data_IF_487148984120
#
_entry.id   IF_487148984120
#
_cell.length_a   1.000
_cell.length_b   1.000
_cell.length_c   1.000
_cell.angle_alpha   90.00
_cell.angle_beta   90.00
_cell.angle_gamma   90.00
#
_symmetry.space_group_name_H-M   'P 1'
#
loop_
_entity.id
_entity.type
_entity.pdbx_description
1 polymer ?
#
# COMPACT_ATOMS: atom_id res chain seq x y z
N UNK A 1 -2.98 1.40 -12.58
CA UNK A 1 -2.50 0.45 -11.31
C UNK A 1 -3.16 -0.98 -12.07
N UNK A 2 -2.89 -2.22 -11.85
CA UNK A 2 -2.36 -3.94 -12.35
C UNK A 2 -2.54 -4.31 -11.25
N UNK A 3 -3.66 -5.41 -11.57
CA UNK A 3 -4.06 -6.78 -10.54
C UNK A 3 -4.18 -7.51 -11.42
N UNK A 4 -3.77 -8.79 -10.80
CA UNK A 4 -4.14 -10.16 -11.00
C UNK A 4 -4.42 -10.88 -9.92
N UNK A 5 -5.31 -11.96 -9.82
CA UNK A 5 -5.84 -12.36 -8.79
C UNK A 5 -5.18 -14.12 -9.37
N UNK A 6 -4.70 -14.85 -8.43
CA UNK A 6 -3.35 -16.14 -8.37
C UNK A 6 -4.98 -16.80 -7.69
N UNK A 7 -5.48 -17.95 -8.80
CA UNK A 7 -6.11 -18.87 -8.36
C UNK A 7 -5.57 -19.89 -7.49
N UNK A 8 -3.98 -19.99 -8.14
CA UNK A 8 -3.22 -20.96 -6.53
C UNK A 8 -3.16 -20.48 -5.72
N UNK A 9 -2.49 -19.14 -5.09
CA UNK A 9 -2.28 -18.89 -3.71
C UNK A 9 -3.70 -18.22 -3.39
N UNK A 10 -4.34 -18.17 -3.88
CA UNK A 10 -5.90 -16.88 -3.71
C UNK A 10 -5.52 -16.03 -2.94
N UNK A 11 -4.26 -15.59 -3.50
CA UNK A 11 -3.96 -13.50 -3.17
C UNK A 11 -3.85 -12.91 -4.68
N UNK A 12 -4.13 -11.60 -4.43
CA UNK A 12 -4.30 -10.51 -5.32
C UNK A 12 -2.75 -9.94 -5.25
N UNK A 13 -1.98 -9.70 -6.82
CA UNK A 13 -1.39 -9.28 -6.82
C UNK A 13 -1.12 -7.80 -7.83
N UNK A 14 -0.52 -7.01 -7.18
CA UNK A 14 -1.09 -5.42 -7.84
C UNK A 14 0.14 -4.63 -8.25
N UNK A 15 0.69 -4.41 -9.17
CA UNK A 15 1.57 -3.22 -9.42
C UNK A 15 1.27 -2.37 -9.95
N UNK A 16 1.95 -1.33 -10.03
CA UNK A 16 1.89 0.55 -10.00
C UNK A 16 0.67 1.08 -9.15
N UNK A 17 0.94 0.47 -8.04
CA UNK A 17 -0.04 0.93 -6.90
C UNK A 17 0.23 1.98 -6.01
N UNK A 18 -0.83 2.70 -5.25
CA UNK A 18 -0.64 4.44 -4.72
C UNK A 18 -1.19 3.67 -3.56
N UNK A 19 -0.14 4.24 -2.79
CA UNK A 19 -0.61 4.07 -1.48
C UNK A 19 -0.88 5.11 -0.99
N UNK A 20 -2.32 5.04 -0.05
CA UNK A 20 -2.21 6.16 0.82
C UNK A 20 -2.84 6.39 2.24
N UNK A 21 -2.77 7.02 3.54
CA UNK A 21 -2.74 7.38 4.55
C UNK A 21 -1.91 5.94 4.90
N UNK A 22 -0.61 5.81 4.70
CA UNK A 22 0.48 4.66 5.38
C UNK A 22 0.50 5.01 6.68
N UNK A 23 0.20 3.77 7.98
CA UNK A 23 0.36 3.51 8.97
C UNK A 23 0.87 1.97 9.23
N UNK A 24 2.44 2.04 9.10
CA UNK A 24 3.14 0.91 9.05
C UNK A 24 3.91 1.07 10.58
N UNK A 25 3.97 1.80 11.00
CA UNK A 25 3.86 2.12 12.64
C UNK A 25 3.06 1.21 13.43
N UNK A 26 1.96 1.21 13.01
CA UNK A 26 0.97 1.25 13.51
C UNK A 26 0.48 2.25 15.10
N UNK A 27 0.78 3.66 14.59
CA UNK A 27 0.29 4.98 15.35
C UNK A 27 -1.21 4.81 15.73
N UNK A 28 -1.40 5.10 17.19
CA UNK A 28 -3.13 5.63 17.54
C UNK A 28 -3.39 7.07 16.55
N UNK A 29 -4.60 6.55 16.05
CA UNK A 29 -5.63 8.21 15.42
C UNK A 29 -6.76 7.54 15.86
N UNK A 30 -7.51 9.16 15.08
CA UNK A 30 -8.83 8.76 15.80
C UNK A 30 -9.73 7.84 14.82
N UNK A 31 -9.39 7.55 13.99
CA UNK A 31 -9.96 6.07 13.35
C UNK A 31 -8.86 4.58 13.17
N UNK A 32 -7.74 4.69 14.21
CA UNK A 32 -6.68 3.48 14.09
C UNK A 32 -6.40 3.57 15.68
N UNK A 33 -6.48 2.12 16.15
CA UNK A 33 -5.85 2.06 17.53
C UNK A 33 -4.89 1.87 17.70
N UNK A 34 -4.18 1.93 18.50
CA UNK A 34 -2.36 1.87 18.79
C UNK A 34 -2.16 0.27 18.35
N UNK A 35 -1.05 0.32 17.73
CA UNK A 35 -0.85 -1.11 17.36
C UNK A 35 -1.51 -1.96 15.96
N UNK A 36 -2.16 -1.07 15.56
CA UNK A 36 -3.05 -1.47 14.27
C UNK A 36 -2.30 -0.79 12.59
N UNK A 37 -1.61 -1.59 12.41
CA UNK A 37 -1.07 -1.50 11.14
C UNK A 37 -1.84 -1.78 9.78
N UNK A 38 -1.65 -0.73 8.80
CA UNK A 38 -2.46 -0.68 7.96
C UNK A 38 -1.97 0.44 6.85
N UNK A 39 -2.70 0.51 5.92
CA UNK A 39 -2.60 1.51 4.98
C UNK A 39 -3.87 1.79 3.80
N UNK A 40 -4.16 2.46 3.19
CA UNK A 40 -4.82 2.45 2.15
C UNK A 40 -4.12 2.54 0.77
N UNK A 41 -4.87 1.08 0.20
CA UNK A 41 -4.83 1.56 -1.64
C UNK A 41 -6.00 2.09 -2.52
N UNK A 42 -5.29 3.18 -3.43
CA UNK A 42 -6.46 3.28 -4.68
C UNK A 42 -6.42 2.02 -5.39
N UNK A 43 -7.38 1.69 -5.94
CA UNK A 43 -8.01 0.81 -7.05
C UNK A 43 -8.82 1.65 -7.95
N UNK A 44 -8.81 0.57 -9.04
CA UNK A 44 -9.40 0.92 -10.11
C UNK A 44 -11.22 0.34 -9.53
N UNK A 45 -11.84 0.30 -10.49
CA UNK A 45 -13.18 0.08 -9.87
C UNK A 45 -13.41 -1.08 -9.97
N UNK A 46 -12.93 -1.99 -11.00
CA UNK A 46 -12.98 -3.69 -11.36
C UNK A 46 -12.35 -3.85 -10.23
N UNK A 47 -11.50 -3.81 -9.45
CA UNK A 47 -10.54 -4.79 -8.56
C UNK A 47 -11.90 -4.12 -7.07
N UNK A 48 -12.27 -2.45 -7.18
CA UNK A 48 -13.49 -2.48 -6.16
C UNK A 48 -14.18 -3.19 -6.10
N UNK A 49 -15.14 -2.96 -7.35
CA UNK A 49 -16.65 -4.02 -7.34
C UNK A 49 -15.98 -5.32 -6.86
N UNK A 50 -14.99 -5.96 -7.44
CA UNK A 50 -14.54 -7.16 -6.93
C UNK A 50 -14.49 -7.85 -5.61
N UNK A 51 -13.86 -6.78 -5.03
CA UNK A 51 -13.80 -6.70 -3.26
C UNK A 51 -15.12 -6.48 -3.02
N UNK A 52 -16.13 -5.69 -3.47
CA UNK A 52 -17.33 -5.95 -2.12
C UNK A 52 -18.42 -6.94 -2.57
N UNK A 53 -18.42 -7.76 -4.02
CA UNK A 53 -19.03 -8.99 -4.06
C UNK A 53 -17.94 -9.81 -2.93
N UNK A 54 -16.94 -9.71 -2.81
CA UNK A 54 -16.11 -10.33 -1.50
C UNK A 54 -16.54 -10.25 -0.09
N UNK A 55 -17.12 -8.83 -0.19
CA UNK A 55 -17.49 -8.49 1.28
C UNK A 55 -16.79 -7.33 2.16
N UNK A 56 -15.50 -7.11 1.70
CA UNK A 56 -14.74 -6.67 1.90
C UNK A 56 -15.25 -4.94 1.47
N UNK A 57 -14.91 -4.10 2.58
CA UNK A 57 -15.88 -2.49 2.93
C UNK A 57 -14.53 -1.68 1.50
N UNK A 58 -15.15 -1.01 1.02
CA UNK A 58 -14.86 -0.29 -0.07
C UNK A 58 -15.21 1.11 0.36
N UNK A 59 -14.28 1.79 0.77
CA UNK A 59 -14.48 3.22 0.51
C UNK A 59 -14.41 3.76 -0.54
N UNK A 60 -15.79 5.10 -0.78
CA UNK A 60 -16.03 5.28 -2.39
C UNK A 60 -15.63 7.11 -1.81
N UNK A 61 -14.75 8.00 -2.07
CA UNK A 61 -14.48 9.36 -2.55
C UNK A 61 -14.94 9.50 -3.25
N UNK A 62 -15.88 10.62 -3.26
CA UNK A 62 -16.63 11.70 -4.83
C UNK A 62 -15.60 12.40 -4.99
N UNK A 63 -15.73 12.92 -6.13
CA UNK A 63 -15.05 13.19 -6.90
C UNK A 63 -14.83 14.90 -6.78
N UNK A 64 -13.88 15.19 -6.44
CA UNK A 64 -13.65 16.37 -6.55
C UNK A 64 -14.61 17.97 -7.33
N UNK A 65 -14.30 17.24 -8.60
CA UNK A 65 -14.83 18.30 -9.81
C UNK A 65 -15.88 17.84 -10.49
N UNK A 66 -16.90 18.18 -11.08
CA UNK A 66 -17.32 17.08 -11.93
C UNK A 66 -17.10 16.87 -13.22
N UNK A 67 -17.48 15.40 -13.42
CA UNK A 67 -16.60 14.77 -14.86
C UNK A 67 -15.42 13.93 -14.37
N UNK A 68 -14.93 14.64 -12.87
CA UNK A 68 -13.96 13.62 -12.77
C UNK A 68 -14.44 12.13 -12.38
N UNK A 69 -13.62 11.21 -12.02
CA UNK A 69 -14.06 9.66 -11.64
C UNK A 69 -14.06 9.52 -9.87
N UNK A 70 -14.82 9.11 -9.23
CA UNK A 70 -14.56 8.23 -7.87
C UNK A 70 -13.57 8.12 -7.42
N UNK A 71 -12.76 7.96 -6.24
CA UNK A 71 -11.77 7.51 -6.18
C UNK A 71 -12.01 6.15 -5.14
N UNK A 72 -11.47 5.02 -5.48
CA UNK A 72 -12.27 3.90 -4.59
C UNK A 72 -10.38 3.05 -3.67
N UNK A 73 -10.87 3.16 -2.54
CA UNK A 73 -9.96 2.82 -1.32
C UNK A 73 -10.31 1.54 -0.80
N UNK A 74 -9.13 0.77 -0.44
CA UNK A 74 -9.39 -0.67 0.56
C UNK A 74 -8.35 -0.32 1.74
N UNK A 75 -8.39 -0.73 2.42
CA UNK A 75 -7.47 -0.91 4.03
C UNK A 75 -7.25 -2.31 3.57
N UNK A 76 -5.82 -2.42 3.82
CA UNK A 76 -4.75 -3.32 3.93
C UNK A 76 -4.06 -3.24 4.88
N UNK A 77 -4.19 -4.38 5.76
CA UNK A 77 -3.78 -4.72 7.48
C UNK A 77 -1.96 -5.05 7.23
N UNK A 78 -1.27 -4.68 8.01
CA UNK A 78 0.01 -5.29 7.84
C UNK A 78 0.06 -5.90 9.31
N UNK A 79 0.84 -7.09 8.89
CA UNK A 79 1.17 -8.09 10.20
C UNK A 79 2.15 -8.63 10.21
N UNK A 80 2.80 -9.53 11.40
CA UNK A 80 4.03 -9.85 11.78
C UNK A 80 4.63 -10.78 10.69
N UNK A 81 4.09 -11.62 9.84
CA UNK A 81 4.04 -12.27 8.75
C UNK A 81 3.74 -11.90 7.54
N UNK A 82 3.73 -10.31 7.55
CA UNK A 82 4.11 -10.00 6.44
C UNK A 82 5.34 -9.21 5.79
N UNK A 83 5.98 -9.51 4.18
CA UNK A 83 7.13 -9.71 3.82
C UNK A 83 6.92 -7.84 3.03
N UNK A 84 7.75 -6.96 4.11
CA UNK A 84 7.77 -5.65 3.51
C UNK A 84 9.19 -5.49 3.38
N UNK A 85 9.44 -4.73 2.10
CA UNK A 85 10.36 -4.40 1.74
C UNK A 85 10.97 -3.08 1.20
N UNK A 86 11.85 -2.32 1.42
CA UNK A 86 12.44 -1.08 0.62
C UNK A 86 12.91 -1.24 -0.19
N UNK A 87 13.02 -0.67 -1.94
CA UNK A 87 13.80 -1.01 -2.88
C UNK A 87 14.11 0.35 -3.02
N UNK A 88 15.62 0.48 -3.02
CA UNK A 88 16.26 1.22 -3.53
C UNK A 88 17.14 1.45 -5.21
N UNK A 89 17.03 1.45 -6.29
CA UNK A 89 17.54 1.23 -7.12
C UNK A 89 17.28 -0.22 -7.41
N UNK A 90 18.41 -0.79 -7.28
CA UNK A 90 18.34 -2.58 -7.50
C UNK A 90 18.73 -3.40 -5.76
N UNK A 91 19.10 -2.47 -5.25
CA UNK A 91 18.91 -2.96 -3.62
C UNK A 91 17.82 -2.99 -2.94
N UNK A 92 16.99 -4.48 -2.36
CA UNK A 92 15.74 -4.38 -1.69
C UNK A 92 16.23 -4.75 -0.33
N UNK A 93 15.74 -3.86 0.91
CA UNK A 93 15.74 -4.21 2.12
C UNK A 93 14.79 -4.73 2.50
N UNK A 94 14.53 -5.88 3.32
CA UNK A 94 13.54 -6.40 4.07
C UNK A 94 13.49 -5.45 5.50
N UNK A 95 12.71 -5.09 5.80
CA UNK A 95 11.98 -4.96 6.87
C UNK A 95 11.95 -5.53 8.23
N UNK A 96 12.02 -5.51 9.50
CA UNK A 96 11.75 -6.11 10.58
C UNK A 96 10.31 -5.30 10.80
N UNK A 97 9.61 -6.40 11.84
CA UNK A 97 8.02 -5.44 11.64
C UNK A 97 8.49 -4.31 12.98
N UNK A 98 9.38 -4.31 13.62
CA UNK A 98 10.30 -3.45 14.91
C UNK A 98 10.28 -2.11 13.69
N UNK A 99 10.60 -2.34 12.66
CA UNK A 99 11.38 -1.04 11.75
C UNK A 99 10.09 -0.84 10.92
N UNK A 100 9.27 -0.96 10.74
CA UNK A 100 7.99 -0.70 9.32
C UNK A 100 7.68 0.76 9.64
N UNK A 101 8.09 1.78 11.02
CA UNK A 101 7.86 2.94 11.11
C UNK A 101 8.54 3.82 10.02
N UNK A 102 10.33 2.49 9.58
CA UNK A 102 10.97 3.34 8.12
C UNK A 102 9.68 3.94 7.11
N UNK A 103 9.14 2.94 6.56
CA UNK A 103 7.98 3.14 5.77
C UNK A 103 7.40 4.54 5.91
N UNK A 104 6.66 5.06 6.62
CA UNK A 104 6.18 6.01 6.87
C UNK A 104 6.99 7.29 6.99
N UNK A 105 8.12 7.15 7.30
CA UNK A 105 9.04 7.82 7.14
C UNK A 105 9.43 8.46 5.72
N UNK A 106 9.80 7.91 5.48
CA UNK A 106 10.18 7.59 3.45
C UNK A 106 8.90 8.49 2.91
N UNK A 107 7.52 8.45 3.04
CA UNK A 107 6.76 8.82 3.06
C UNK A 107 6.34 10.59 3.06
N UNK A 108 6.61 10.16 4.53
CA UNK A 108 6.75 11.57 4.97
C UNK A 108 7.87 12.67 4.49
N UNK A 109 9.11 12.33 3.98
CA UNK A 109 9.95 12.62 3.09
C UNK A 109 9.86 13.12 1.93
N UNK A 110 8.93 12.35 1.26
CA UNK A 110 8.54 11.95 -0.46
C UNK A 110 9.14 11.66 -1.45
N UNK A 111 9.92 10.63 -0.26
CA UNK A 111 10.86 9.41 -1.20
C UNK A 111 10.58 8.24 -1.72
N UNK A 112 9.09 7.77 -1.47
CA UNK A 112 8.42 7.23 -2.10
C UNK A 112 7.94 7.16 -4.04
N UNK A 113 8.29 6.46 -4.23
CA UNK A 113 7.24 6.39 -5.82
C UNK A 113 5.97 5.73 -5.70
N UNK A 114 5.48 6.87 -5.83
CA UNK A 114 3.71 6.34 -5.54
C UNK A 114 2.90 6.10 -6.78
N UNK A 115 3.55 5.87 -7.55
CA UNK A 115 3.11 4.93 -8.22
C UNK A 115 3.57 3.21 -8.73
N UNK A 116 4.68 3.33 -8.44
CA UNK A 116 5.07 2.11 -8.50
C UNK A 116 5.40 0.84 -7.58
N UNK A 117 4.54 1.15 -6.38
CA UNK A 117 4.42 0.20 -5.53
C UNK A 117 3.80 -1.14 -5.74
N UNK A 118 4.20 -2.16 -5.67
CA UNK A 118 3.96 -3.71 -5.75
C UNK A 118 3.42 -4.34 -4.38
N UNK A 119 2.54 -4.98 -4.78
CA UNK A 119 1.53 -5.39 -3.73
C UNK A 119 1.43 -6.88 -3.90
N UNK A 120 1.14 -7.80 -2.91
CA UNK A 120 0.61 -9.39 -3.06
C UNK A 120 -0.31 -9.06 -1.73
N UNK A 121 -1.37 -9.42 -1.44
CA UNK A 121 -2.09 -9.22 -0.41
C UNK A 121 -2.98 -10.89 -0.39
N UNK A 122 -4.19 -10.88 0.33
CA UNK A 122 -5.26 -11.90 0.43
C UNK A 122 -6.72 -11.13 1.01
N UNK A 123 -7.68 -11.68 1.04
CA UNK A 123 -8.87 -12.04 1.62
C UNK A 123 -8.89 -12.81 2.63
N UNK A 124 -9.23 -12.11 3.96
CA UNK A 124 -9.34 -13.19 5.26
C UNK A 124 -10.61 -13.15 6.29
N UNK A 125 -10.75 -14.12 6.90
CA UNK A 125 -12.14 -13.89 7.63
C UNK A 125 -11.69 -13.99 8.97
N UNK A 126 -11.94 -13.28 10.17
CA UNK A 126 -12.35 -13.81 11.16
C UNK A 126 -12.85 -15.22 11.95
N UNK A 127 -12.94 -16.16 11.54
CA UNK A 127 -13.44 -17.41 12.11
C UNK A 127 -14.10 -17.73 13.54
N UNK A 128 -13.30 -16.74 14.29
CA UNK A 128 -13.50 -16.53 16.08
C UNK A 128 -14.58 -15.54 15.97
N UNK A 129 -14.92 -14.52 15.21
CA UNK A 129 -15.44 -14.09 15.67
C UNK A 129 -17.51 -14.28 14.38
N UNK A 130 -18.30 -14.06 14.77
CA UNK A 130 -19.59 -14.74 14.25
C UNK A 130 -20.20 -13.49 13.33
N UNK A 131 -20.09 -13.13 12.64
CA UNK A 131 -20.56 -12.18 11.38
C UNK A 131 -19.56 -11.28 11.33
N UNK A 132 -17.87 -11.55 11.29
CA UNK A 132 -17.04 -10.42 11.07
C UNK A 132 -16.86 -10.54 9.45
N UNK A 133 -16.55 -8.81 9.37
CA UNK A 133 -16.31 -8.90 7.91
C UNK A 133 -14.99 -9.15 7.75
N UNK A 134 -15.46 -9.43 5.91
CA UNK A 134 -13.89 -10.34 5.51
C UNK A 134 -12.91 -8.92 5.64
N UNK A 135 -11.84 -9.20 5.63
CA UNK A 135 -10.58 -8.27 5.85
C UNK A 135 -9.35 -8.56 5.08
N UNK A 136 -8.61 -7.41 4.78
CA UNK A 136 -7.50 -7.93 3.61
C UNK A 136 -6.27 -7.74 4.39
N UNK A 137 -5.39 -9.15 4.49
CA UNK A 137 -3.94 -8.85 4.81
C UNK A 137 -2.78 -8.96 3.49
N UNK A 138 -1.59 -7.76 4.16
CA UNK A 138 -0.42 -8.03 3.14
C UNK A 138 0.23 -8.85 3.36
N UNK A 139 1.09 -9.73 2.43
CA UNK A 139 1.44 -10.83 1.92
C UNK A 139 2.70 -10.44 1.57
N UNK A 140 3.25 -9.74 0.70
CA UNK A 140 4.38 -8.70 0.15
C UNK A 140 4.02 -7.44 -0.46
N UNK A 141 4.83 -6.68 0.32
CA UNK A 141 4.91 -5.53 -0.36
C UNK A 141 6.25 -4.64 -0.71
N UNK A 142 6.49 -4.62 -1.95
CA UNK A 142 7.70 -3.79 -2.42
C UNK A 142 7.60 -2.04 -2.58
N UNK A 143 8.40 -1.67 -1.82
CA UNK A 143 7.99 0.07 -1.66
C UNK A 143 9.20 0.99 -2.28
N UNK A 144 9.21 1.31 -3.76
CA UNK A 144 10.44 1.97 -4.33
C UNK A 144 10.51 3.07 -3.74
N UNK A 145 11.89 3.58 -3.07
CA UNK A 145 11.97 4.93 -2.84
C UNK A 145 13.15 5.45 -3.25
N UNK A 146 13.31 6.52 -3.50
CA UNK A 146 14.36 7.43 -4.16
C UNK A 146 14.42 9.01 -3.36
N UNK A 147 15.61 9.92 -4.13
CA UNK A 147 15.53 11.05 -3.52
C UNK A 147 14.11 11.65 -4.36
N UNK A 148 14.10 13.26 -3.31
CA UNK A 148 13.42 14.02 -3.93
C UNK A 148 13.83 14.30 -5.58
N UNK A 149 13.08 14.59 -6.20
CA UNK A 149 13.44 15.31 -7.57
C UNK A 149 13.79 16.10 -7.48
N UNK A 150 14.23 17.05 -6.69
CA UNK A 150 15.34 18.13 -6.79
C UNK A 150 16.60 17.98 -6.45
N UNK A 151 16.90 16.73 -5.16
CA UNK A 151 17.78 15.63 -5.13
C UNK A 151 18.06 14.65 -6.47
N UNK A 152 17.78 14.48 -7.18
CA UNK A 152 17.89 13.25 -8.33
C UNK A 152 18.43 14.88 -9.53
N UNK A 153 17.85 15.65 -9.57
CA UNK A 153 18.22 16.59 -10.61
C UNK A 153 19.29 16.96 -10.66
N UNK A 154 19.54 17.40 -9.02
CA UNK A 154 21.17 17.99 -8.71
C UNK A 154 22.19 16.90 -8.83
N UNK A 155 21.62 15.41 -8.60
CA UNK A 155 22.56 14.38 -8.91
C UNK A 155 23.45 14.08 -10.27
N UNK A 156 21.98 14.24 -10.71
CA UNK A 156 22.33 14.27 -12.63
C UNK A 156 23.20 15.32 -12.86
N UNK A 157 22.82 16.55 -12.83
CA UNK A 157 23.65 17.62 -13.08
C UNK A 157 25.47 17.24 -12.78
N UNK A 158 25.60 16.52 -11.59
CA UNK A 158 26.76 16.55 -10.74
C UNK A 158 27.17 15.65 -11.86
N UNK A 159 26.84 14.46 -11.96
CA UNK A 159 27.44 13.85 -12.70
C UNK A 159 27.55 13.92 -14.22
N UNK A 160 26.58 14.54 -14.78
CA UNK A 160 27.51 15.26 -16.41
C UNK A 160 28.15 16.35 -16.23
N UNK A 161 29.04 16.80 -14.94
CA UNK A 161 29.85 17.30 -14.65
C UNK A 161 31.22 16.81 -14.96
N UNK A 162 31.09 15.74 -14.38
CA UNK A 162 32.32 14.77 -14.56
C UNK A 162 32.34 14.20 -15.88
#
# INVERSE_FOLDING_TARGET
>A
MNYFFDNESGHYIVKNARILFPNFAGEEQDYNAAGKRNFKLSVNKELADEMMERGVNVRIRPPREDGDEPQYLIKIGVYRDSDVRLMSGRAMTKLDYEDLDQVDSEFRKGHVKANDVQLEFHVSVNTKVRNSSPYLRLDVGIIPIGKSRLLEEYDNLVDDME
#
